data_IF_217027277104
#
_entry.id   IF_217027277104
#
_cell.length_a   1.000
_cell.length_b   1.000
_cell.length_c   1.000
_cell.angle_alpha   90.00
_cell.angle_beta   90.00
_cell.angle_gamma   90.00
#
_symmetry.space_group_name_H-M   'P 1'
#
loop_
_entity.id
_entity.type
_entity.pdbx_description
1 polymer ?
#
# COMPACT_ATOMS: atom_id res chain seq x y z
N UNK A 1 -11.80 17.92 -10.25
CA UNK A 1 -12.03 16.81 -10.19
C UNK A 1 -11.26 15.98 -9.00
N UNK A 2 -11.89 15.29 -8.08
CA UNK A 2 -11.15 14.60 -6.80
C UNK A 2 -10.20 13.70 -7.56
N UNK A 3 -8.74 13.76 -7.18
CA UNK A 3 -8.03 12.64 -7.17
C UNK A 3 -8.34 11.30 -7.01
N UNK A 4 -8.23 10.36 -7.38
CA UNK A 4 -8.63 8.84 -7.25
C UNK A 4 -7.73 8.48 -6.23
N UNK A 5 -7.81 8.13 -5.24
CA UNK A 5 -6.88 7.89 -4.55
C UNK A 5 -8.02 7.47 -2.85
N UNK A 6 -7.18 6.01 -2.21
CA UNK A 6 -7.85 5.46 -1.19
C UNK A 6 -6.80 4.90 0.11
N UNK A 7 -6.71 5.19 1.21
CA UNK A 7 -6.49 4.38 2.14
C UNK A 7 -7.39 3.00 2.82
N UNK A 8 -6.85 2.30 3.54
CA UNK A 8 -7.32 1.48 3.85
C UNK A 8 -6.50 0.77 4.89
N UNK A 9 -6.95 0.65 6.57
CA UNK A 9 -6.36 0.11 7.73
C UNK A 9 -7.23 -1.10 8.00
N UNK A 10 -6.08 -2.70 7.99
CA UNK A 10 -7.41 -3.26 8.42
C UNK A 10 -6.04 -4.06 9.42
N UNK A 11 -6.61 -4.13 10.49
CA UNK A 11 -5.70 -4.53 12.09
C UNK A 11 -6.82 -6.11 12.36
N UNK A 12 -6.47 -7.33 12.52
CA UNK A 12 -6.15 -8.22 13.08
C UNK A 12 -5.45 -8.75 14.08
N UNK A 13 -5.85 -9.71 14.89
CA UNK A 13 -4.95 -10.47 15.27
C UNK A 13 -3.69 -10.84 15.24
N UNK A 14 -3.72 -11.46 14.05
CA UNK A 14 -2.63 -12.14 13.31
C UNK A 14 -1.32 -11.14 12.80
N UNK A 15 -2.17 -10.16 11.73
CA UNK A 15 -1.09 -9.17 10.93
C UNK A 15 -1.86 -7.63 11.42
N UNK A 16 -1.38 -6.52 10.80
CA UNK A 16 -1.83 -5.03 11.11
C UNK A 16 -0.91 -4.65 10.00
N UNK A 17 -1.96 -3.71 8.51
CA UNK A 17 -2.06 -3.63 7.65
C UNK A 17 -2.50 -1.93 7.33
N UNK A 18 -1.72 -1.42 6.49
CA UNK A 18 -2.05 -0.04 6.14
C UNK A 18 -1.55 0.03 4.40
N UNK A 19 -2.39 0.37 3.72
CA UNK A 19 -2.89 0.55 2.66
C UNK A 19 -2.91 1.83 1.63
N UNK A 20 -2.41 2.39 0.59
CA UNK A 20 -2.92 3.65 0.44
C UNK A 20 -2.48 3.74 -1.01
N UNK A 21 -3.31 4.24 -1.55
CA UNK A 21 -3.33 3.98 -2.98
C UNK A 21 -3.63 5.15 -4.27
N UNK A 22 -2.71 5.69 -5.20
CA UNK A 22 -3.49 7.06 -5.78
C UNK A 22 -3.24 6.29 -6.89
N UNK A 23 -4.40 6.28 -8.15
CA UNK A 23 -4.71 6.03 -9.73
C UNK A 23 -3.89 6.88 -10.47
N UNK A 24 -4.04 8.04 -9.51
CA UNK A 24 -3.78 9.74 -10.65
C UNK A 24 -2.06 9.69 -10.03
N UNK A 25 -1.33 8.64 -9.71
CA UNK A 25 -0.25 9.10 -8.60
C UNK A 25 1.14 9.25 -10.19
N UNK A 26 2.13 9.15 -9.68
CA UNK A 26 3.29 9.18 -10.92
C UNK A 26 4.53 8.19 -10.44
N UNK A 27 4.18 7.15 -9.72
CA UNK A 27 5.02 5.71 -9.70
C UNK A 27 5.98 6.27 -8.66
N UNK A 28 5.11 6.40 -7.35
CA UNK A 28 6.48 6.39 -6.03
C UNK A 28 5.73 5.56 -5.02
N UNK A 29 6.30 4.90 -4.71
CA UNK A 29 6.08 3.55 -3.99
C UNK A 29 6.81 3.82 -2.70
N UNK A 30 6.32 2.98 -1.21
CA UNK A 30 6.80 2.78 0.04
C UNK A 30 6.23 1.74 0.69
N UNK A 31 7.08 0.37 0.55
CA UNK A 31 6.50 -0.73 0.67
C UNK A 31 7.84 -1.48 1.83
N UNK A 32 6.60 -1.93 2.81
CA UNK A 32 7.54 -2.44 3.78
C UNK A 32 6.78 -3.49 4.44
N UNK A 33 6.33 -4.53 3.65
CA UNK A 33 5.27 -5.65 4.08
C UNK A 33 5.90 -6.28 5.34
N UNK A 34 7.48 -6.57 5.18
CA UNK A 34 8.27 -7.43 6.43
C UNK A 34 8.73 -8.47 5.59
N UNK A 35 8.40 -8.76 4.00
CA UNK A 35 8.84 -9.84 3.18
C UNK A 35 8.84 -9.30 2.09
N UNK A 36 10.96 -9.20 2.03
CA UNK A 36 11.40 -8.57 1.05
C UNK A 36 11.12 -8.90 -0.06
N UNK A 37 10.46 -10.59 -0.93
CA UNK A 37 10.00 -10.84 -2.41
C UNK A 37 8.63 -10.19 -2.20
N UNK A 38 8.04 -10.32 -1.72
CA UNK A 38 6.61 -9.59 -1.49
C UNK A 38 7.01 -7.87 -2.04
N UNK A 39 7.80 -7.54 -1.19
CA UNK A 39 8.16 -6.12 -1.49
C UNK A 39 8.41 -6.01 -2.92
N UNK A 40 9.33 -6.85 -3.31
CA UNK A 40 9.81 -6.40 -4.84
C UNK A 40 8.75 -6.77 -6.01
N UNK A 41 7.38 -7.51 -5.57
CA UNK A 41 6.28 -7.83 -6.60
C UNK A 41 5.62 -6.58 -6.51
N UNK A 42 5.64 -5.83 -5.51
CA UNK A 42 4.71 -4.98 -5.25
C UNK A 42 4.98 -3.38 -6.22
N UNK A 43 6.46 -3.46 -6.12
CA UNK A 43 7.39 -2.64 -6.84
C UNK A 43 6.80 -1.82 -8.38
#
# INVERSE_FOLDING_TARGET
>A
MSARQAEVVRNTRETKIRARVNLDGTGQGNLNTGMAFLDHMLD
#
